data_IF_060735459675
#
_entry.id   IF_060735459675
#
_cell.length_a   1.000
_cell.length_b   1.000
_cell.length_c   1.000
_cell.angle_alpha   90.00
_cell.angle_beta   90.00
_cell.angle_gamma   90.00
#
_symmetry.space_group_name_H-M   'P 1'
#
loop_
_entity.id
_entity.type
_entity.pdbx_description
1 polymer ?
#
# COMPACT_ATOMS: atom_id res chain seq x y z
N UNK A 1 -12.73 21.24 -8.75
CA UNK A 1 -13.00 22.11 -7.74
C UNK A 1 -13.68 21.12 -6.66
N UNK A 2 -12.81 20.86 -5.32
CA UNK A 2 -13.48 20.11 -4.24
C UNK A 2 -14.51 20.88 -3.35
N UNK A 3 -15.80 20.62 -3.31
CA UNK A 3 -15.99 21.37 -2.24
C UNK A 3 -15.76 21.24 -0.64
N UNK A 4 -15.69 22.26 -0.11
CA UNK A 4 -15.56 22.73 1.18
C UNK A 4 -15.84 21.40 1.98
N UNK A 5 -17.10 20.98 2.05
CA UNK A 5 -17.49 19.41 2.49
C UNK A 5 -17.23 18.56 2.84
N UNK A 6 -16.88 18.62 1.18
CA UNK A 6 -16.15 17.34 0.59
C UNK A 6 -14.51 16.81 0.93
N UNK A 7 -14.01 17.67 1.99
CA UNK A 7 -12.38 17.18 2.20
C UNK A 7 -12.46 16.07 2.74
N UNK A 8 -13.26 15.88 3.58
CA UNK A 8 -13.11 14.27 4.15
C UNK A 8 -12.60 13.00 2.93
N UNK A 9 -13.16 13.01 2.10
CA UNK A 9 -13.31 12.56 0.78
C UNK A 9 -12.53 12.47 -0.24
N UNK A 10 -10.99 13.29 -0.28
CA UNK A 10 -10.32 12.80 -0.84
C UNK A 10 -9.72 11.95 -1.02
N UNK A 11 -9.67 11.80 -2.00
CA UNK A 11 -8.73 10.21 -2.77
C UNK A 11 -7.42 9.76 -2.50
N UNK A 12 -7.09 8.66 -1.94
CA UNK A 12 -5.04 8.15 -1.84
C UNK A 12 -4.74 8.25 -3.24
N UNK A 13 -3.71 9.22 -3.47
CA UNK A 13 -2.87 9.27 -4.64
C UNK A 13 -1.91 8.31 -4.10
N UNK A 14 -1.80 7.34 -4.66
CA UNK A 14 -1.03 6.14 -4.89
C UNK A 14 0.46 5.82 -6.35
N UNK A 15 1.26 6.42 -5.29
CA UNK A 15 2.57 6.20 -6.33
C UNK A 15 3.37 4.84 -6.23
N UNK A 16 2.47 4.06 -6.78
CA UNK A 16 3.54 2.66 -7.05
C UNK A 16 2.86 1.89 -8.07
N UNK A 17 2.66 2.44 -9.20
CA UNK A 17 2.25 1.93 -10.42
C UNK A 17 3.44 1.08 -11.59
N UNK A 18 4.20 1.95 -11.30
CA UNK A 18 5.57 1.38 -11.91
C UNK A 18 6.28 0.20 -10.99
N UNK A 19 6.18 0.72 -10.00
CA UNK A 19 7.10 -0.42 -9.32
C UNK A 19 6.12 -2.21 -9.10
N UNK A 20 4.69 -1.71 -9.20
CA UNK A 20 3.84 -3.10 -9.26
C UNK A 20 4.56 -3.66 -10.83
N UNK A 21 4.27 -3.06 -11.46
CA UNK A 21 4.98 -3.75 -13.05
C UNK A 21 6.19 -4.19 -13.21
N UNK A 22 7.06 -3.24 -12.99
CA UNK A 22 8.30 -4.17 -12.45
C UNK A 22 8.30 -5.71 -11.80
N UNK A 23 7.56 -5.37 -10.64
CA UNK A 23 7.70 -6.86 -9.76
C UNK A 23 6.87 -8.32 -10.51
N UNK A 24 5.75 -7.51 -10.96
CA UNK A 24 5.14 -8.46 -11.62
C UNK A 24 6.12 -9.49 -12.69
N UNK A 25 6.98 -8.09 -13.46
CA UNK A 25 7.84 -9.19 -14.73
C UNK A 25 8.19 -10.47 -13.81
N UNK A 26 8.67 -10.35 -13.10
CA UNK A 26 9.38 -11.26 -11.90
C UNK A 26 8.58 -12.28 -11.33
N UNK A 27 7.41 -11.56 -10.65
CA UNK A 27 6.70 -12.46 -10.03
C UNK A 27 5.30 -12.44 -10.62
N UNK A 28 4.95 -12.78 -11.53
CA UNK A 28 3.38 -12.99 -12.60
C UNK A 28 2.49 -13.40 -11.43
N UNK A 29 2.65 -14.17 -11.02
CA UNK A 29 1.33 -14.01 -9.84
C UNK A 29 0.85 -13.44 -8.62
N UNK A 30 1.98 -12.71 -8.69
CA UNK A 30 1.60 -11.20 -7.91
C UNK A 30 0.82 -10.43 -8.90
N UNK A 31 0.53 -10.26 -9.85
CA UNK A 31 -0.18 -9.41 -10.76
C UNK A 31 -1.47 -9.26 -10.55
N UNK A 32 -2.78 -10.30 -10.25
CA UNK A 32 -3.85 -10.38 -9.62
C UNK A 32 -3.65 -9.58 -8.32
N UNK A 33 -3.20 -10.16 -7.08
CA UNK A 33 -3.50 -9.36 -5.78
C UNK A 33 -2.97 -8.15 -5.63
N UNK A 34 -1.70 -7.51 -6.42
CA UNK A 34 -1.23 -6.07 -6.52
C UNK A 34 -2.37 -5.07 -7.00
N UNK A 35 -3.07 -5.96 -8.56
CA UNK A 35 -4.04 -5.11 -9.12
C UNK A 35 -4.91 -4.96 -8.31
N UNK A 36 -5.47 -5.77 -7.35
CA UNK A 36 -6.83 -5.50 -6.29
C UNK A 36 -6.24 -4.52 -5.01
N UNK A 37 -5.23 -4.70 -4.83
CA UNK A 37 -4.45 -3.94 -3.94
C UNK A 37 -4.64 -2.22 -4.19
N UNK A 38 -4.02 -2.34 -5.30
CA UNK A 38 -4.02 -0.36 -5.97
C UNK A 38 -5.52 -0.22 -6.40
N UNK A 39 -6.24 -1.01 -6.76
CA UNK A 39 -7.47 -0.25 -7.24
C UNK A 39 -8.52 -0.58 -5.90
N UNK A 40 -8.41 -0.93 -4.89
CA UNK A 40 -8.69 -0.45 -3.44
C UNK A 40 -7.86 1.24 -2.63
N UNK A 41 -6.70 0.95 -3.26
CA UNK A 41 -6.08 2.07 -2.34
C UNK A 41 -6.14 3.21 -2.21
N UNK A 42 -6.04 2.92 -4.22
CA UNK A 42 -6.54 4.53 -5.14
C UNK A 42 -7.72 5.34 -4.49
N UNK A 43 -8.89 4.04 -4.16
CA UNK A 43 -9.88 4.85 -3.37
C UNK A 43 -9.85 5.02 -2.54
N UNK A 44 -9.53 4.98 -1.29
CA UNK A 44 -9.63 4.75 -0.29
C UNK A 44 -9.68 6.37 0.40
N UNK A 45 -10.13 6.66 1.22
CA UNK A 45 -10.31 7.61 2.25
C UNK A 45 -9.70 8.19 3.76
N UNK A 46 -8.74 7.39 3.50
CA UNK A 46 -8.21 6.75 4.76
C UNK A 46 -7.46 8.27 5.26
N UNK A 47 -7.85 8.21 6.86
CA UNK A 47 -7.41 9.59 7.92
C UNK A 47 -6.48 9.14 8.28
N UNK A 48 -6.33 7.98 9.01
CA UNK A 48 -5.49 7.18 9.92
C UNK A 48 -4.89 5.75 9.81
N UNK A 49 -3.89 5.32 10.69
CA UNK A 49 -3.90 3.82 10.48
C UNK A 49 -4.87 2.61 10.65
N UNK A 50 -6.12 3.01 11.48
CA UNK A 50 -7.27 2.68 12.01
C UNK A 50 -8.08 2.36 10.75
N UNK A 51 -7.80 3.55 9.80
CA UNK A 51 -8.88 3.06 8.49
C UNK A 51 -8.30 2.53 7.82
N UNK A 52 -7.01 2.18 7.30
CA UNK A 52 -5.85 1.58 6.81
C UNK A 52 -6.51 0.03 7.38
N UNK A 53 -6.44 -0.47 8.10
CA UNK A 53 -6.84 -1.85 9.20
C UNK A 53 -8.11 -2.34 8.74
N UNK A 54 -9.66 -1.21 8.91
CA UNK A 54 -11.16 -1.57 7.96
C UNK A 54 -10.68 -2.03 6.53
N UNK A 55 -9.88 -1.40 6.22
CA UNK A 55 -9.98 -2.04 4.49
C UNK A 55 -9.19 -3.04 4.29
N UNK A 56 -8.01 -3.76 4.70
CA UNK A 56 -6.90 -4.24 4.67
C UNK A 56 -6.93 -4.84 6.50
N UNK A 57 -7.32 -6.29 6.85
CA UNK A 57 -7.49 -6.42 8.07
C UNK A 57 -6.04 -6.82 8.42
N UNK A 58 -5.31 -7.07 7.73
CA UNK A 58 -3.39 -7.79 7.84
C UNK A 58 -2.70 -6.55 7.77
N UNK A 59 -3.04 -5.05 7.52
CA UNK A 59 -2.15 -4.38 7.50
C UNK A 59 -1.27 -4.62 8.40
N UNK A 60 -0.34 -3.83 8.61
CA UNK A 60 0.37 -4.05 10.02
C UNK A 60 1.78 -2.35 10.05
N UNK A 61 1.76 -1.48 11.28
CA UNK A 61 1.95 -0.60 11.11
C UNK A 61 3.48 -0.94 11.81
N UNK A 62 4.51 -0.55 11.01
CA UNK A 62 5.85 -0.91 11.37
C UNK A 62 6.67 0.27 11.19
N UNK A 63 6.71 1.54 11.88
CA UNK A 63 6.66 3.07 12.09
C UNK A 63 8.06 3.08 11.48
N UNK A 64 8.47 3.89 10.35
CA UNK A 64 7.16 5.07 9.74
C UNK A 64 6.90 4.23 9.09
N UNK A 65 6.22 2.80 8.50
CA UNK A 65 6.07 2.32 7.44
C UNK A 65 4.59 1.78 7.85
N UNK A 66 3.98 1.56 6.55
CA UNK A 66 2.74 0.53 6.91
C UNK A 66 3.11 -0.57 5.59
N UNK A 67 2.87 -1.74 6.25
CA UNK A 67 3.11 -2.99 5.65
C UNK A 67 1.96 -3.91 5.07
N UNK A 68 1.48 -4.23 3.64
CA UNK A 68 0.61 -4.51 2.93
C UNK A 68 0.65 -6.25 2.88
N UNK A 69 -0.10 -7.58 3.23
CA UNK A 69 0.07 -8.61 2.78
C UNK A 69 -0.41 -8.35 1.42
N UNK A 70 0.25 -9.19 0.50
CA UNK A 70 -0.52 -9.44 -0.59
C UNK A 70 -0.17 -10.50 -1.15
N UNK A 71 -1.12 -10.99 -1.74
CA UNK A 71 -1.60 -12.81 -2.32
C UNK A 71 -1.38 -13.45 -1.23
N UNK A 72 -1.77 -13.60 0.22
CA UNK A 72 -1.78 -14.00 1.25
C UNK A 72 -1.04 -13.52 2.02
N UNK A 73 0.00 -14.79 2.06
CA UNK A 73 1.38 -14.29 2.48
C UNK A 73 2.54 -14.75 2.01
N UNK A 74 2.66 -14.41 0.61
CA UNK A 74 3.51 -14.45 -0.57
C UNK A 74 4.51 -13.13 -0.64
N UNK A 75 3.86 -12.21 -0.89
CA UNK A 75 4.77 -10.81 -1.27
C UNK A 75 3.90 -9.60 0.14
N UNK A 76 4.85 -9.29 -0.16
CA UNK A 76 4.45 -7.63 1.05
C UNK A 76 5.24 -6.93 0.46
N UNK A 77 4.19 -5.40 0.44
CA UNK A 77 3.75 -4.05 -0.08
C UNK A 77 4.40 -3.22 1.46
N UNK A 78 5.50 -2.57 0.92
CA UNK A 78 5.97 -1.46 2.16
C UNK A 78 5.74 -0.31 1.62
N UNK A 79 4.72 0.48 2.39
CA UNK A 79 4.23 2.40 2.00
C UNK A 79 4.88 2.66 3.28
N UNK A 80 4.75 4.11 3.09
CA UNK A 80 4.93 5.60 3.85
C UNK A 80 3.23 6.16 3.20
N UNK A 81 3.03 6.64 3.91
CA UNK A 81 1.36 6.96 4.08
C UNK A 81 1.49 8.65 4.73
N UNK A 82 1.03 9.61 3.90
CA UNK A 82 1.12 10.68 4.07
C UNK A 82 -0.66 11.20 4.56
N UNK A 83 -0.97 11.10 5.17
CA UNK A 83 -2.46 11.05 5.95
C UNK A 83 -2.88 12.06 5.37
N UNK A 84 -2.44 13.43 5.84
CA UNK A 84 -3.19 14.67 5.55
C UNK A 84 -2.54 15.09 4.27
N UNK A 85 -2.21 14.72 3.58
CA UNK A 85 -1.67 14.83 1.77
C UNK A 85 -2.32 13.90 1.01
N UNK A 86 -3.02 13.18 2.02
CA UNK A 86 -3.40 12.06 0.80
C UNK A 86 -2.34 11.17 -0.04
N UNK A 87 -1.22 10.90 0.52
CA UNK A 87 -0.18 10.18 -0.80
C UNK A 87 0.34 8.75 -0.44
N UNK A 88 0.21 8.23 -0.95
CA UNK A 88 1.03 6.74 -0.34
C UNK A 88 2.00 6.82 -1.30
N UNK A 89 3.23 6.02 -0.72
CA UNK A 89 4.50 6.39 -1.56
C UNK A 89 4.98 4.53 -1.37
N UNK A 90 4.87 3.76 -2.49
CA UNK A 90 5.73 2.55 -2.24
C UNK A 90 7.11 2.58 -2.18
N UNK A 91 7.59 1.69 -0.78
CA UNK A 91 9.15 1.87 -0.66
C UNK A 91 9.87 0.36 -1.31
N UNK A 92 8.69 -0.25 -1.09
CA UNK A 92 9.38 -1.74 -2.06
C UNK A 92 8.33 -3.06 -1.74
N UNK A 93 8.13 -3.88 -3.22
CA UNK A 93 7.56 -5.02 -2.77
C UNK A 93 8.48 -6.18 -2.99
N UNK A 94 7.97 -7.09 -2.13
CA UNK A 94 9.25 -8.25 -1.71
C UNK A 94 8.62 -8.84 -1.66
N UNK A 95 9.27 -10.83 -1.62
CA UNK A 95 9.05 -11.95 -1.18
C UNK A 95 8.85 -11.76 0.42
N UNK A 96 8.16 -12.74 0.88
CA UNK A 96 8.41 -13.03 2.31
C UNK A 96 9.33 -13.17 2.77
N UNK A 97 9.99 -14.33 1.94
CA UNK A 97 11.41 -14.58 2.28
C UNK A 97 12.67 -13.21 3.09
N UNK A 98 12.01 -11.94 1.82
CA UNK A 98 12.95 -10.96 1.79
C UNK A 98 12.59 -9.37 2.95
N UNK A 99 11.36 -10.20 3.28
CA UNK A 99 11.07 -9.40 3.88
C UNK A 99 11.39 -9.72 5.93
N UNK A 100 11.24 -10.89 5.72
CA UNK A 100 11.80 -11.91 7.11
C UNK A 100 13.53 -11.26 7.52
N UNK A 101 14.32 -10.99 6.14
CA UNK A 101 15.52 -10.53 6.13
C UNK A 101 15.36 -9.20 6.96
N UNK A 102 14.62 -8.41 6.70
CA UNK A 102 14.25 -6.95 6.79
C UNK A 102 15.48 -6.05 7.00
N UNK A 103 15.81 -6.06 5.60
CA UNK A 103 17.09 -5.44 5.12
C UNK A 103 16.35 -4.21 4.57
N UNK A 104 14.76 -4.34 4.13
CA UNK A 104 13.78 -2.99 3.67
C UNK A 104 13.92 -1.77 4.74
N UNK A 105 13.91 -2.24 6.42
CA UNK A 105 14.61 -1.62 7.30
C UNK A 105 14.92 -0.22 7.28
N UNK A 106 16.27 -0.68 6.63
CA UNK A 106 17.43 0.33 6.47
C UNK A 106 17.18 1.41 5.46
#
# INVERSE_FOLDING_TARGET
MIPLWDHGLELMNVVSHKAIRTFCEKHRDAWSPLDHWYRVAKRATWVNFAEVRQTFNTADFVAPYVVFDIGGNKYRLIAEIGFSHKVLFNHGIMTHKEYIKGAWKL
#
